data_IF_604106771024
#
_entry.id   IF_604106771024
#
_cell.length_a   1.000
_cell.length_b   1.000
_cell.length_c   1.000
_cell.angle_alpha   90.00
_cell.angle_beta   90.00
_cell.angle_gamma   90.00
#
_symmetry.space_group_name_H-M   'P 1'
#
loop_
_entity.id
_entity.type
_entity.pdbx_description
1 polymer ?
#
# COMPACT_ATOMS: atom_id res chain seq x y z
N UNK A 1 17.69 23.32 -42.28
CA UNK A 1 17.70 24.62 -41.48
C UNK A 1 16.46 24.31 -40.50
N UNK A 2 15.56 24.29 -40.78
CA UNK A 2 14.12 24.27 -39.94
C UNK A 2 14.55 22.65 -39.23
N UNK A 3 14.41 21.44 -39.91
CA UNK A 3 14.44 19.78 -39.60
C UNK A 3 15.63 20.17 -38.35
N UNK A 4 16.70 20.53 -38.53
CA UNK A 4 17.56 20.25 -37.81
C UNK A 4 17.40 20.89 -36.26
N UNK A 5 16.67 22.23 -36.46
CA UNK A 5 16.36 23.11 -35.28
C UNK A 5 15.30 22.53 -34.48
N UNK A 6 14.40 21.56 -35.19
CA UNK A 6 13.07 20.87 -34.59
C UNK A 6 13.81 19.64 -33.74
N UNK A 7 14.53 19.05 -34.21
CA UNK A 7 15.44 17.62 -33.59
C UNK A 7 16.05 18.37 -32.06
N UNK A 8 16.70 19.45 -32.68
CA UNK A 8 17.54 19.88 -31.52
C UNK A 8 16.28 20.19 -30.37
N UNK A 9 15.49 21.36 -30.77
CA UNK A 9 14.31 21.73 -29.77
C UNK A 9 14.00 20.09 -29.16
N UNK A 10 13.52 18.90 -29.76
CA UNK A 10 13.10 17.99 -29.26
C UNK A 10 14.54 17.62 -28.46
N UNK A 11 15.30 17.06 -28.62
CA UNK A 11 16.68 16.89 -27.75
C UNK A 11 16.56 17.68 -26.28
N UNK A 12 16.20 18.71 -26.58
CA UNK A 12 16.91 19.96 -25.21
C UNK A 12 15.08 19.53 -24.42
N UNK A 13 14.15 19.58 -24.76
CA UNK A 13 12.86 19.63 -24.58
C UNK A 13 13.03 18.09 -23.29
N UNK A 14 13.67 16.77 -24.02
CA UNK A 14 13.69 15.79 -23.61
C UNK A 14 14.75 15.32 -22.32
N UNK A 15 15.90 16.59 -22.56
CA UNK A 15 17.04 16.33 -21.76
C UNK A 15 16.65 17.20 -20.22
N UNK A 16 15.84 18.07 -20.99
CA UNK A 16 15.61 19.07 -19.79
C UNK A 16 14.24 18.28 -18.96
N UNK A 17 13.51 17.95 -19.31
CA UNK A 17 12.30 17.67 -18.59
C UNK A 17 12.43 15.90 -18.08
N UNK A 18 13.99 15.18 -18.27
CA UNK A 18 14.39 14.22 -17.81
C UNK A 18 15.65 14.60 -16.68
N UNK A 19 16.15 15.83 -16.99
CA UNK A 19 17.01 16.34 -16.11
C UNK A 19 16.02 16.71 -14.80
N UNK A 20 14.75 17.75 -14.80
CA UNK A 20 14.28 18.53 -14.13
C UNK A 20 13.32 17.30 -13.04
N UNK A 21 13.08 16.32 -14.18
CA UNK A 21 12.37 15.47 -12.83
C UNK A 21 13.41 14.31 -12.26
N UNK A 22 14.83 14.53 -12.83
CA UNK A 22 15.62 13.60 -11.82
C UNK A 22 16.55 14.38 -11.10
N UNK A 23 16.31 15.82 -11.59
CA UNK A 23 16.76 16.71 -10.01
C UNK A 23 15.89 17.03 -8.87
N UNK A 24 14.38 16.99 -9.44
CA UNK A 24 13.81 17.16 -8.49
C UNK A 24 13.19 15.80 -7.33
N UNK A 25 13.26 14.40 -7.88
CA UNK A 25 12.97 13.14 -7.05
C UNK A 25 14.85 13.17 -6.23
N UNK A 26 15.78 13.59 -7.25
CA UNK A 26 17.17 13.60 -6.27
C UNK A 26 16.50 14.37 -4.93
N UNK A 27 16.23 15.39 -5.05
CA UNK A 27 16.32 16.21 -3.64
C UNK A 27 14.85 15.38 -2.76
N UNK A 28 14.07 15.31 -3.42
CA UNK A 28 13.31 14.47 -2.66
C UNK A 28 14.04 13.06 -2.06
N UNK A 29 14.66 12.45 -2.74
CA UNK A 29 15.13 11.36 -2.34
C UNK A 29 16.56 11.29 -1.31
N UNK A 30 17.42 12.45 -1.39
CA UNK A 30 18.06 13.06 -0.51
C UNK A 30 17.49 13.19 1.17
N UNK A 31 16.10 13.85 1.07
CA UNK A 31 15.62 13.90 2.10
C UNK A 31 14.80 12.86 2.83
N UNK A 32 14.97 11.70 2.19
CA UNK A 32 13.90 10.55 2.92
C UNK A 32 15.53 9.86 2.99
N UNK A 33 16.50 9.76 2.94
CA UNK A 33 18.04 9.01 3.45
C UNK A 33 17.76 9.88 4.69
N UNK A 34 17.84 8.54 5.45
CA UNK A 34 17.61 8.58 7.08
C UNK A 34 19.11 9.30 7.50
N UNK A 35 19.79 9.42 6.75
CA UNK A 35 20.89 10.29 6.80
C UNK A 35 20.99 11.57 7.50
N UNK A 36 21.49 11.75 8.67
CA UNK A 36 21.50 13.24 9.75
C UNK A 36 21.41 14.94 9.21
N UNK A 37 21.03 14.99 8.29
CA UNK A 37 20.57 16.20 7.49
C UNK A 37 19.64 17.06 6.95
N UNK A 38 18.44 16.76 7.95
CA UNK A 38 17.32 17.70 7.77
C UNK A 38 17.30 18.79 7.49
N UNK A 39 16.91 19.07 5.97
CA UNK A 39 16.36 21.10 6.15
C UNK A 39 15.42 21.24 6.95
N UNK A 40 15.66 22.05 7.95
CA UNK A 40 14.67 22.70 8.48
C UNK A 40 14.23 23.51 7.84
N UNK A 41 13.52 23.93 6.60
CA UNK A 41 12.61 24.62 6.07
C UNK A 41 11.59 24.56 6.20
N UNK A 42 11.37 26.18 7.43
CA UNK A 42 10.03 26.38 7.67
C UNK A 42 8.71 26.25 6.75
N UNK A 43 9.47 26.65 5.78
CA UNK A 43 8.41 26.59 4.19
C UNK A 43 7.64 25.78 4.10
N UNK A 44 8.33 24.44 3.91
CA UNK A 44 8.21 22.90 3.59
C UNK A 44 7.73 21.95 4.63
N UNK A 45 6.97 22.64 5.91
CA UNK A 45 6.58 21.80 7.14
C UNK A 45 4.79 21.60 6.59
N UNK A 46 5.08 20.31 6.48
CA UNK A 46 3.12 19.85 6.94
C UNK A 46 3.38 19.88 8.36
N UNK A 47 2.06 19.72 8.82
CA UNK A 47 1.27 19.23 9.81
C UNK A 47 1.39 18.22 10.15
N UNK A 48 1.58 17.82 11.31
CA UNK A 48 1.47 15.79 11.43
C UNK A 48 0.44 15.91 12.61
N UNK A 49 -0.68 15.09 12.48
CA UNK A 49 -1.37 14.90 13.70
C UNK A 49 -2.10 13.72 13.95
N UNK A 50 -1.43 12.88 14.60
CA UNK A 50 -1.45 11.80 15.42
C UNK A 50 -3.08 11.40 16.04
N UNK A 51 -3.44 12.58 16.59
CA UNK A 51 -4.80 12.67 17.55
C UNK A 51 -6.50 12.78 16.45
N UNK A 52 -7.04 11.56 16.10
CA UNK A 52 -8.22 11.44 15.37
C UNK A 52 -9.17 12.51 15.80
N UNK A 53 -9.20 13.22 16.67
CA UNK A 53 -10.15 14.26 17.54
C UNK A 53 -9.99 15.57 16.67
N UNK A 54 -8.83 16.09 16.26
CA UNK A 54 -7.98 16.99 15.67
C UNK A 54 -8.06 17.09 14.34
N UNK A 55 -8.13 15.91 13.60
CA UNK A 55 -8.69 15.63 11.90
C UNK A 55 -10.31 16.19 11.78
N UNK A 56 -10.27 17.23 10.86
CA UNK A 56 -11.65 17.29 10.31
C UNK A 56 -12.47 16.41 9.21
N UNK A 57 -12.38 15.04 9.34
CA UNK A 57 -12.74 14.63 9.04
C UNK A 57 -13.83 14.87 7.65
N UNK A 58 -14.71 15.82 7.59
CA UNK A 58 -14.78 16.35 6.41
C UNK A 58 -14.04 17.01 5.56
N UNK A 59 -13.38 17.42 5.92
CA UNK A 59 -12.15 18.18 4.57
C UNK A 59 -11.24 17.12 4.03
N UNK A 60 -11.06 15.95 4.79
CA UNK A 60 -10.36 15.21 4.72
C UNK A 60 -11.17 14.15 3.28
N UNK A 61 -12.02 13.83 3.69
CA UNK A 61 -12.85 13.05 2.57
C UNK A 61 -13.04 13.75 1.17
N UNK A 62 -13.56 14.90 1.61
CA UNK A 62 -13.66 15.84 0.16
C UNK A 62 -11.80 16.10 -0.33
N UNK A 63 -10.95 15.96 0.20
CA UNK A 63 -10.23 16.38 -0.41
C UNK A 63 -9.77 14.95 -1.27
N UNK A 64 -10.19 13.85 -0.79
CA UNK A 64 -9.57 12.46 -1.31
C UNK A 64 -10.74 12.20 -2.85
N UNK A 65 -11.85 12.49 -2.26
CA UNK A 65 -13.30 12.16 -3.00
C UNK A 65 -12.78 12.72 -4.51
N UNK A 66 -12.51 13.95 -4.45
CA UNK A 66 -11.72 14.96 -5.31
C UNK A 66 -11.07 14.12 -6.63
N UNK A 67 -9.91 12.51 -6.27
CA UNK A 67 -8.83 12.13 -6.57
C UNK A 67 -9.32 10.61 -6.76
N UNK A 68 -9.68 10.14 -5.91
CA UNK A 68 -9.89 8.13 -6.11
C UNK A 68 -11.09 8.94 -6.86
N UNK A 69 -11.39 7.43 -7.92
CA UNK A 69 -12.33 6.75 -8.93
C UNK A 69 -13.45 6.61 -7.43
N UNK A 70 -14.56 6.33 -7.91
CA UNK A 70 -16.36 6.02 -7.11
C UNK A 70 -15.61 4.68 -6.63
N UNK A 71 -14.91 3.68 -7.17
CA UNK A 71 -14.65 2.63 -7.04
C UNK A 71 -13.72 2.24 -6.00
N UNK A 72 -12.88 3.71 -5.15
CA UNK A 72 -12.07 4.01 -4.17
C UNK A 72 -12.68 4.91 -3.25
N UNK A 73 -13.44 4.51 -2.35
CA UNK A 73 -13.83 5.26 -1.48
C UNK A 73 -13.32 5.70 -0.26
N UNK A 74 -12.99 7.05 0.38
CA UNK A 74 -12.42 6.77 1.56
C UNK A 74 -13.56 7.82 1.79
N UNK A 75 -13.83 7.11 3.17
CA UNK A 75 -14.93 7.48 4.10
C UNK A 75 -15.03 7.82 5.51
N UNK A 76 -15.08 8.49 6.43
CA UNK A 76 -15.15 9.21 7.64
C UNK A 76 -14.99 7.41 8.26
N UNK A 77 -15.28 6.55 7.83
CA UNK A 77 -15.54 5.16 8.80
C UNK A 77 -14.06 4.97 8.02
N UNK A 78 -13.02 4.50 7.09
CA UNK A 78 -12.15 4.13 6.63
C UNK A 78 -10.96 5.02 7.10
N UNK A 79 -11.36 6.23 7.71
CA UNK A 79 -9.98 7.29 8.01
C UNK A 79 -10.07 6.76 9.72
N UNK A 80 -11.43 6.41 10.50
CA UNK A 80 -11.65 6.28 11.62
C UNK A 80 -10.87 4.76 11.81
N UNK A 81 -11.18 3.86 11.07
CA UNK A 81 -10.57 2.57 11.26
C UNK A 81 -9.04 2.11 11.17
N UNK A 82 -8.56 3.41 10.10
CA UNK A 82 -6.82 3.57 10.33
C UNK A 82 -6.57 3.81 11.33
N UNK A 83 -7.01 4.68 12.14
CA UNK A 83 -6.73 5.37 13.26
C UNK A 83 -6.50 4.18 14.42
N UNK A 84 -8.00 3.26 14.38
CA UNK A 84 -7.92 2.00 15.24
C UNK A 84 -6.78 1.42 15.06
N UNK A 85 -6.71 0.38 13.95
CA UNK A 85 -6.00 -0.50 13.28
C UNK A 85 -4.68 -0.30 13.47
N UNK A 86 -4.06 0.85 13.23
CA UNK A 86 -2.59 0.90 12.62
C UNK A 86 -1.61 1.56 13.86
N UNK A 87 -0.65 0.88 13.55
CA UNK A 87 0.38 1.36 15.15
C UNK A 87 0.94 3.01 14.27
N UNK A 88 0.88 3.54 15.93
CA UNK A 88 1.50 5.08 15.99
C UNK A 88 0.85 5.84 14.48
N UNK A 89 -0.79 5.68 13.88
CA UNK A 89 -1.19 6.34 12.89
C UNK A 89 -0.45 7.80 12.72
N UNK A 90 -0.37 8.21 11.75
CA UNK A 90 -0.30 9.70 11.50
C UNK A 90 -1.44 10.15 10.24
N UNK A 91 -1.93 11.28 10.29
CA UNK A 91 -2.55 12.54 9.04
C UNK A 91 -1.50 13.41 8.95
N UNK A 92 -0.66 13.52 7.85
CA UNK A 92 0.47 13.87 7.87
C UNK A 92 -0.29 14.83 6.42
N UNK A 93 -0.41 16.63 6.56
CA UNK A 93 -1.07 17.59 5.36
C UNK A 93 -0.60 18.86 5.35
N UNK A 94 -0.41 19.38 4.05
CA UNK A 94 -1.14 20.59 4.43
C UNK A 94 -2.27 21.33 3.85
N UNK A 95 -2.46 22.81 4.34
CA UNK A 95 -3.28 23.50 4.35
C UNK A 95 -2.76 25.25 3.93
N UNK A 96 -4.37 25.64 3.07
CA UNK A 96 -4.23 26.77 2.39
C UNK A 96 -5.40 27.53 3.31
N UNK A 97 -5.30 28.75 3.45
CA UNK A 97 -7.11 29.27 3.94
C UNK A 97 -7.70 28.18 4.21
N UNK A 98 -7.72 27.25 5.21
CA UNK A 98 -8.12 26.26 6.22
C UNK A 98 -8.97 25.33 5.51
N UNK A 99 -8.35 25.39 3.86
CA UNK A 99 -8.23 24.47 3.04
C UNK A 99 -7.65 22.95 2.66
N UNK A 100 -7.64 22.08 2.78
CA UNK A 100 -6.63 20.82 2.55
C UNK A 100 -6.33 21.27 1.36
N UNK A 101 -4.76 20.96 1.35
CA UNK A 101 -4.45 20.98 -0.03
C UNK A 101 -3.58 19.81 -0.63
N UNK A 102 -3.15 18.78 0.11
CA UNK A 102 -2.47 17.83 -0.03
C UNK A 102 -2.84 17.10 1.38
N UNK A 103 -2.50 15.74 1.41
CA UNK A 103 -2.51 14.78 2.57
C UNK A 103 -2.07 13.62 2.23
N UNK A 104 -1.60 12.71 3.07
CA UNK A 104 -1.18 11.62 3.26
C UNK A 104 -1.31 10.79 4.69
N UNK A 105 -1.71 9.80 4.61
CA UNK A 105 -1.83 8.58 5.82
C UNK A 105 -0.29 7.92 6.07
N UNK A 106 -0.15 8.00 6.95
CA UNK A 106 0.90 7.25 7.22
C UNK A 106 0.60 6.42 9.05
N UNK A 107 1.81 5.51 9.14
CA UNK A 107 1.71 4.74 10.38
C UNK A 107 3.51 3.85 10.16
N UNK A 108 3.63 3.84 11.49
CA UNK A 108 5.08 2.64 12.29
C UNK A 108 4.33 1.71 12.23
N UNK A 109 4.82 0.38 11.36
CA UNK A 109 4.35 -0.83 12.19
C UNK A 109 5.60 -1.77 12.03
N UNK A 110 5.52 -2.81 12.61
CA UNK A 110 6.70 -3.68 13.12
C UNK A 110 6.76 -4.54 11.70
N UNK A 111 8.02 -4.71 10.70
CA UNK A 111 8.20 -5.74 10.06
C UNK A 111 9.43 -6.99 10.41
N UNK A 112 9.22 -7.77 9.71
CA UNK A 112 10.33 -8.73 9.73
C UNK A 112 10.95 -8.39 8.36
N UNK A 113 12.88 -8.14 8.75
CA UNK A 113 13.56 -8.56 7.35
C UNK A 113 14.86 -9.38 7.72
N UNK A 114 15.25 -10.30 7.01
CA UNK A 114 16.46 -10.78 7.53
C UNK A 114 16.49 -11.77 9.02
N UNK A 115 14.89 -12.01 9.14
CA UNK A 115 14.57 -12.83 10.56
C UNK A 115 14.68 -12.12 12.00
N UNK A 116 14.87 -10.56 11.28
CA UNK A 116 15.69 -9.31 12.65
C UNK A 116 13.98 -8.38 12.58
N UNK A 117 13.64 -7.95 13.81
CA UNK A 117 12.64 -7.27 13.84
C UNK A 117 12.88 -5.58 13.41
N UNK A 118 11.93 -5.01 12.75
CA UNK A 118 12.63 -3.17 12.66
C UNK A 118 11.34 -2.57 12.36
N UNK A 119 11.16 -1.89 12.95
CA UNK A 119 10.37 -0.43 12.86
C UNK A 119 10.61 -0.05 11.25
N UNK A 120 9.29 0.07 10.59
CA UNK A 120 8.87 0.57 9.33
C UNK A 120 7.75 1.21 9.23
N UNK A 121 7.97 2.93 8.60
CA UNK A 121 7.05 3.89 8.27
C UNK A 121 6.30 3.70 6.82
N UNK A 122 4.88 3.02 7.07
CA UNK A 122 3.88 2.62 5.95
C UNK A 122 3.22 3.97 5.52
N UNK A 123 3.33 4.24 4.28
CA UNK A 123 2.83 5.52 3.43
C UNK A 123 2.23 5.36 2.94
N UNK A 124 0.42 5.50 2.96
CA UNK A 124 -0.61 5.30 2.01
C UNK A 124 -1.34 6.59 1.89
N UNK A 125 -2.31 6.43 0.53
CA UNK A 125 -3.51 7.34 0.18
C UNK A 125 -2.49 8.98 -0.05
N UNK A 126 -1.16 9.06 -0.47
CA UNK A 126 -0.62 10.46 -0.99
C UNK A 126 -1.66 11.19 -1.61
N UNK A 127 -2.33 12.07 -1.62
CA UNK A 127 -2.79 13.17 -2.50
C UNK A 127 -2.55 14.64 -2.48
N UNK A 128 -2.41 15.06 -4.10
CA UNK A 128 -2.12 16.46 -3.62
C UNK A 128 -3.27 17.21 -4.30
N UNK A 129 -4.05 18.45 -4.32
CA UNK A 129 -4.85 18.90 -5.18
C UNK A 129 -4.46 19.47 -5.84
N UNK A 130 -5.43 19.18 -7.42
CA UNK A 130 -4.79 19.39 -8.54
C UNK A 130 -4.41 20.96 -8.69
N UNK A 131 -4.96 21.95 -8.23
CA UNK A 131 -4.90 23.11 -8.56
C UNK A 131 -3.60 23.75 -7.85
N UNK A 132 -2.62 22.89 -6.71
CA UNK A 132 -1.41 23.04 -5.81
C UNK A 132 -0.61 21.78 -6.50
N UNK A 133 -0.59 21.13 -7.74
CA UNK A 133 0.04 20.74 -8.15
C UNK A 133 1.53 21.44 -8.32
N UNK A 134 2.29 21.33 -8.38
CA UNK A 134 3.94 21.82 -8.73
C UNK A 134 4.04 23.56 -7.81
N UNK A 135 3.30 22.64 -6.70
CA UNK A 135 3.38 24.20 -5.62
C UNK A 135 4.84 23.78 -4.15
N UNK A 136 5.92 22.20 -4.56
CA UNK A 136 5.95 22.00 -3.92
C UNK A 136 5.13 20.94 -2.86
N UNK A 137 4.17 20.68 -2.54
CA UNK A 137 3.52 20.72 -1.91
C UNK A 137 3.63 18.81 -1.33
N UNK A 138 3.44 18.18 -2.32
CA UNK A 138 4.54 16.93 -2.18
C UNK A 138 5.98 16.78 -1.30
N UNK A 139 6.84 17.81 -1.78
CA UNK A 139 7.90 17.81 -0.80
C UNK A 139 7.62 18.42 0.31
N UNK A 140 6.96 18.84 0.64
CA UNK A 140 6.25 19.33 2.05
C UNK A 140 5.86 18.33 2.58
N UNK A 141 5.24 17.44 1.90
CA UNK A 141 4.21 16.04 2.43
C UNK A 141 5.34 15.13 3.25
N UNK A 142 7.01 14.81 1.77
CA UNK A 142 7.61 13.66 2.20
C UNK A 142 8.84 14.09 3.29
N UNK A 143 8.89 15.69 3.07
CA UNK A 143 9.63 16.14 4.61
C UNK A 143 9.02 15.85 5.80
N UNK A 144 7.86 15.83 6.00
CA UNK A 144 7.01 15.58 7.45
C UNK A 144 7.08 14.19 7.39
N UNK A 145 6.71 13.16 6.29
CA UNK A 145 6.98 11.55 6.26
C UNK A 145 8.31 11.16 6.93
N UNK A 146 9.19 12.05 6.42
CA UNK A 146 10.80 11.61 6.86
C UNK A 146 11.15 11.73 8.22
N UNK A 147 10.22 13.03 8.87
CA UNK A 147 10.28 13.70 10.37
C UNK A 147 9.64 12.37 11.28
N UNK A 148 8.52 12.36 10.65
CA UNK A 148 7.49 11.27 11.58
C UNK A 148 8.58 9.70 11.40
N UNK A 149 9.16 9.72 10.41
CA UNK A 149 9.82 8.36 10.44
C UNK A 149 11.07 7.71 11.38
N UNK A 150 11.89 9.28 11.74
CA UNK A 150 12.90 8.90 12.46
C UNK A 150 12.67 9.72 13.92
N UNK A 151 11.69 10.40 14.21
CA UNK A 151 11.01 10.77 15.29
C UNK A 151 11.02 9.15 16.15
N UNK A 152 10.28 8.33 15.37
CA UNK A 152 9.37 7.26 15.55
C UNK A 152 10.66 6.01 15.24
N UNK A 153 11.84 6.28 15.14
CA UNK A 153 13.04 5.21 14.90
C UNK A 153 12.55 4.39 14.01
N UNK A 154 11.84 4.99 12.85
CA UNK A 154 11.37 3.59 12.04
C UNK A 154 12.67 3.38 11.10
N UNK A 155 13.64 2.39 10.51
CA UNK A 155 14.19 2.25 9.56
C UNK A 155 14.07 2.37 8.10
N UNK A 156 13.01 1.99 8.11
CA UNK A 156 12.44 1.41 6.28
C UNK A 156 11.16 2.83 5.85
N UNK A 157 11.20 2.89 5.06
CA UNK A 157 9.30 3.75 4.71
C UNK A 157 9.60 3.20 2.67
N UNK A 158 7.62 2.33 3.04
CA UNK A 158 7.39 1.79 2.63
C UNK A 158 6.28 1.66 1.77
N UNK A 159 5.70 2.69 0.45
CA UNK A 159 4.94 2.70 -0.25
C UNK A 159 4.68 1.98 -1.71
N UNK A 160 3.27 2.01 -2.38
CA UNK A 160 2.91 1.78 -3.31
C UNK A 160 2.92 2.74 -4.39
N UNK A 161 2.93 2.88 -5.53
CA UNK A 161 2.30 3.87 -6.81
C UNK A 161 2.02 2.76 -8.14
N UNK A 162 0.52 3.33 -8.30
CA UNK A 162 0.01 2.82 -9.14
C UNK A 162 0.76 3.34 -10.76
N UNK A 163 0.48 2.29 -11.56
CA UNK A 163 0.67 3.60 -12.73
C UNK A 163 2.19 4.14 -13.34
N UNK A 164 2.86 5.36 -12.62
CA UNK A 164 4.18 5.54 -13.08
C UNK A 164 4.80 5.70 -12.20
N UNK A 165 5.79 5.49 -12.50
CA UNK A 165 7.25 4.93 -11.44
C UNK A 165 7.70 6.57 -11.20
N UNK A 166 7.80 6.85 -10.08
CA UNK A 166 9.12 7.25 -9.61
C UNK A 166 10.46 7.16 -10.58
N UNK A 167 11.19 8.03 -11.16
CA UNK A 167 11.82 8.10 -11.57
C UNK A 167 13.20 7.14 -10.55
N UNK A 168 14.24 5.98 -10.99
CA UNK A 168 14.48 5.04 -9.77
C UNK A 168 15.85 6.23 -9.58
N UNK A 169 16.36 6.30 -8.43
CA UNK A 169 17.61 6.94 -7.37
C UNK A 169 18.23 5.70 -6.91
N UNK A 170 19.71 5.35 -7.50
CA UNK A 170 20.56 4.97 -7.25
C UNK A 170 20.61 4.18 -5.56
N UNK A 171 19.99 3.49 -4.77
CA UNK A 171 20.24 2.97 -3.54
C UNK A 171 18.65 2.81 -3.44
N UNK A 172 17.57 3.21 -4.18
CA UNK A 172 16.15 2.29 -4.33
C UNK A 172 15.90 1.08 -3.87
N UNK A 173 14.72 0.61 -3.25
CA UNK A 173 14.38 -0.71 -3.73
C UNK A 173 13.15 -0.29 -4.41
N UNK A 174 13.01 -0.45 -5.59
CA UNK A 174 11.97 -0.23 -6.50
C UNK A 174 11.34 -1.69 -7.33
N UNK A 175 10.15 -2.20 -7.00
CA UNK A 175 10.60 -3.43 -7.44
C UNK A 175 8.79 -3.27 -8.16
N UNK A 176 8.83 -3.41 -9.38
CA UNK A 176 7.74 -3.54 -10.16
C UNK A 176 6.86 -5.16 -10.25
N UNK A 177 5.78 -4.91 -10.43
CA UNK A 177 4.51 -5.92 -10.28
C UNK A 177 3.01 -5.38 -11.39
N UNK A 178 2.67 -6.24 -11.40
CA UNK A 178 1.55 -5.94 -12.09
C UNK A 178 0.13 -6.37 -10.88
N UNK A 179 -0.71 -5.72 -11.10
CA UNK A 179 -1.70 -5.59 -10.43
C UNK A 179 -2.80 -6.28 -11.25
N UNK A 180 -3.94 -7.51 -10.89
CA UNK A 180 -4.41 -8.05 -11.89
C UNK A 180 -6.18 -7.90 -11.11
N UNK A 181 -7.30 -8.06 -11.89
CA UNK A 181 -8.55 -8.35 -12.35
C UNK A 181 -9.53 -9.64 -12.01
N UNK A 182 -9.83 -10.32 -11.58
CA UNK A 182 -10.27 -11.59 -11.55
C UNK A 182 -11.17 -11.93 -12.84
N UNK A 183 -10.97 -12.78 -13.42
CA UNK A 183 -11.50 -13.33 -14.78
C UNK A 183 -13.21 -13.70 -14.70
N UNK A 184 -13.98 -13.42 -15.37
CA UNK A 184 -15.48 -13.46 -14.89
C UNK A 184 -15.49 -15.01 -14.83
N UNK A 185 -15.66 -15.97 -15.83
CA UNK A 185 -15.53 -17.30 -15.77
C UNK A 185 -15.19 -17.50 -15.07
N UNK A 186 -14.87 -18.16 -13.84
CA UNK A 186 -14.51 -18.70 -12.52
C UNK A 186 -16.05 -18.96 -12.18
N UNK A 187 -15.99 -20.61 -12.53
CA UNK A 187 -16.90 -21.31 -12.05
C UNK A 187 -16.81 -22.42 -11.44
N UNK A 188 -16.78 -22.69 -10.36
CA UNK A 188 -16.76 -23.69 -9.05
C UNK A 188 -17.95 -24.12 -8.60
N UNK A 189 -18.21 -25.71 -8.71
CA UNK A 189 -19.08 -26.47 -7.83
C UNK A 189 -18.45 -26.30 -6.05
N UNK A 190 -18.83 -25.45 -5.21
CA UNK A 190 -18.18 -25.33 -3.85
C UNK A 190 -19.29 -26.01 -3.41
N UNK A 191 -18.22 -27.02 -2.30
CA UNK A 191 -18.87 -27.49 -0.74
C UNK A 191 -18.97 -26.14 0.02
N UNK A 192 -19.51 -25.58 0.27
CA UNK A 192 -20.02 -24.29 1.41
C UNK A 192 -19.34 -24.63 2.22
N UNK A 193 -19.59 -25.67 2.75
CA UNK A 193 -19.33 -26.02 4.25
C UNK A 193 -17.85 -25.94 4.38
N UNK A 194 -16.81 -26.41 4.02
CA UNK A 194 -15.44 -25.73 3.77
C UNK A 194 -14.76 -24.18 3.79
N UNK A 195 -15.13 -23.47 3.61
CA UNK A 195 -15.42 -21.99 3.57
C UNK A 195 -16.06 -21.39 4.88
N UNK A 196 -15.04 -21.06 5.70
CA UNK A 196 -15.32 -20.03 6.88
C UNK A 196 -14.34 -18.72 7.20
N UNK A 197 -15.68 -17.91 7.53
CA UNK A 197 -14.91 -16.76 8.30
C UNK A 197 -14.53 -17.03 10.02
N UNK A 198 -13.69 -16.17 10.01
CA UNK A 198 -13.06 -16.93 11.39
C UNK A 198 -12.82 -15.73 12.44
N UNK A 199 -13.16 -15.82 13.65
CA UNK A 199 -13.01 -14.62 14.81
C UNK A 199 -11.33 -14.45 14.45
N UNK A 200 -10.92 -13.11 15.39
CA UNK A 200 -9.47 -13.72 15.08
C UNK A 200 -8.77 -14.34 16.42
N UNK A 201 -9.27 -14.78 17.48
CA UNK A 201 -9.40 -15.65 18.45
C UNK A 201 -8.75 -17.48 17.63
N UNK A 202 -9.96 -17.60 16.61
CA UNK A 202 -9.41 -19.02 16.55
C UNK A 202 -8.26 -19.14 15.06
N UNK A 203 -7.86 -17.62 15.20
CA UNK A 203 -6.72 -17.69 14.25
C UNK A 203 -5.20 -18.00 14.74
N UNK A 204 -4.82 -19.19 14.38
CA UNK A 204 -3.03 -19.72 14.47
C UNK A 204 -2.42 -18.66 13.97
N UNK A 205 -1.96 -17.72 14.80
CA UNK A 205 -1.12 -16.93 14.31
C UNK A 205 0.51 -17.71 14.03
N UNK A 206 0.94 -18.51 14.96
CA UNK A 206 2.05 -19.41 14.63
C UNK A 206 2.26 -19.92 13.13
N UNK A 207 1.12 -20.73 12.70
CA UNK A 207 1.32 -21.21 11.23
C UNK A 207 1.20 -19.93 10.11
N UNK A 208 0.42 -18.66 10.61
CA UNK A 208 0.65 -17.87 9.40
C UNK A 208 2.56 -17.43 9.45
N UNK A 209 3.05 -17.13 10.99
CA UNK A 209 4.04 -16.93 10.67
C UNK A 209 4.76 -17.48 10.33
N UNK A 210 4.95 -18.65 10.88
CA UNK A 210 6.10 -19.74 9.48
C UNK A 210 5.65 -19.94 7.97
N UNK A 211 4.37 -19.67 7.74
CA UNK A 211 4.73 -19.22 6.40
C UNK A 211 5.07 -18.48 5.81
N UNK A 212 4.39 -17.31 6.36
CA UNK A 212 5.40 -16.01 6.00
C UNK A 212 7.05 -16.31 5.97
N UNK A 213 7.41 -16.79 7.07
CA UNK A 213 9.21 -16.92 7.31
C UNK A 213 9.69 -17.36 6.16
N UNK A 214 9.10 -17.88 4.66
CA UNK A 214 9.41 -18.16 3.93
C UNK A 214 10.01 -16.91 2.86
N UNK A 215 9.29 -15.93 3.37
CA UNK A 215 9.72 -14.36 2.81
C UNK A 215 10.82 -14.05 3.26
N UNK A 216 11.73 -12.43 2.46
CA UNK A 216 12.38 -12.19 3.05
C UNK A 216 11.82 -10.64 4.26
N UNK A 217 11.20 -10.32 3.61
CA UNK A 217 10.76 -9.18 4.29
C UNK A 217 8.42 -9.70 4.70
N UNK A 218 8.20 -9.46 5.64
CA UNK A 218 6.92 -9.59 5.52
C UNK A 218 6.47 -8.60 7.12
N UNK A 219 5.05 -8.82 7.52
CA UNK A 219 4.90 -7.89 8.36
C UNK A 219 4.84 -8.53 9.38
N UNK A 220 5.04 -8.57 10.37
CA UNK A 220 4.95 -9.65 12.21
C UNK A 220 3.76 -10.01 12.42
N UNK A 221 3.53 -11.17 12.75
CA UNK A 221 2.45 -11.52 13.01
C UNK A 221 2.49 -11.47 14.72
N UNK A 222 2.00 -10.45 15.71
CA UNK A 222 1.34 -11.13 16.50
C UNK A 222 0.07 -10.87 17.08
N UNK A 223 -0.92 -11.69 17.88
CA UNK A 223 -2.07 -10.95 18.25
C UNK A 223 -2.27 -9.44 18.90
N UNK A 224 -2.78 -8.61 18.53
CA UNK A 224 -3.09 -7.46 19.15
C UNK A 224 -1.81 -6.77 18.47
N UNK A 225 -1.05 -7.33 17.24
CA UNK A 225 -0.36 -5.81 16.29
C UNK A 225 -1.02 -5.72 14.91
N UNK A 226 -1.00 -4.52 14.57
CA UNK A 226 -1.79 -3.88 13.42
C UNK A 226 -2.35 -4.72 12.18
N UNK A 227 -1.19 -5.45 11.78
CA UNK A 227 -1.45 -6.92 10.80
C UNK A 227 -2.38 -7.86 11.81
N UNK A 228 -2.54 -7.82 12.43
CA UNK A 228 -3.81 -8.89 13.21
C UNK A 228 -4.85 -8.32 12.60
N UNK A 229 -4.72 -7.17 13.25
CA UNK A 229 -6.23 -6.80 13.14
C UNK A 229 -6.85 -6.38 11.53
N UNK A 230 -5.78 -6.87 10.82
CA UNK A 230 -6.40 -6.43 9.38
C UNK A 230 -6.79 -8.04 8.93
N UNK A 231 -6.73 -9.05 10.22
CA UNK A 231 -6.87 -10.86 9.71
C UNK A 231 -8.36 -10.64 10.12
N UNK A 232 -9.20 -9.87 10.80
CA UNK A 232 -10.52 -9.72 12.00
C UNK A 232 -11.32 -9.70 10.63
N UNK A 233 -12.60 -10.34 10.48
CA UNK A 233 -14.14 -9.67 9.85
C UNK A 233 -15.02 -8.82 10.63
N UNK A 234 -14.62 -7.57 9.20
CA UNK A 234 -15.19 -6.37 9.82
C UNK A 234 -15.81 -5.79 8.30
N UNK A 235 -16.43 -4.78 8.35
CA UNK A 235 -16.96 -3.91 7.12
C UNK A 235 -15.90 -3.76 6.16
N UNK A 236 -14.49 -3.37 6.65
CA UNK A 236 -13.71 -3.44 5.49
C UNK A 236 -12.63 -4.31 5.28
N UNK A 237 -12.57 -5.58 6.37
CA UNK A 237 -11.63 -6.65 5.88
C UNK A 237 -12.34 -7.75 5.95
N UNK A 238 -11.97 -8.87 5.06
CA UNK A 238 -12.72 -9.91 5.40
C UNK A 238 -11.64 -11.26 5.08
N UNK A 239 -11.72 -12.22 6.42
CA UNK A 239 -10.87 -13.04 6.46
C UNK A 239 -11.43 -14.51 5.70
N UNK A 240 -11.22 -15.19 5.02
CA UNK A 240 -11.93 -16.48 4.78
C UNK A 240 -10.45 -17.96 5.39
N UNK A 241 -10.84 -19.04 5.46
CA UNK A 241 -10.15 -19.96 6.21
C UNK A 241 -10.88 -20.96 5.29
N UNK A 242 -10.07 -21.94 4.54
CA UNK A 242 -10.34 -22.52 3.56
C UNK A 242 -10.15 -24.03 3.99
N UNK A 243 -10.93 -25.02 4.58
CA UNK A 243 -10.51 -26.44 5.54
C UNK A 243 -9.35 -26.21 6.40
N UNK A 244 -9.35 -25.24 7.17
CA UNK A 244 -8.29 -24.95 8.03
C UNK A 244 -6.75 -24.90 7.17
N UNK A 245 -6.90 -24.92 6.00
CA UNK A 245 -5.50 -25.02 5.30
C UNK A 245 -4.95 -23.87 4.22
N UNK A 246 -5.90 -23.23 3.99
CA UNK A 246 -5.55 -22.00 3.15
C UNK A 246 -6.19 -20.82 3.71
N UNK A 247 -5.64 -19.62 4.35
CA UNK A 247 -6.16 -18.21 4.49
C UNK A 247 -6.14 -16.98 3.51
N UNK A 248 -7.81 -16.67 2.75
CA UNK A 248 -7.27 -15.36 2.37
C UNK A 248 -7.83 -14.35 2.76
N UNK A 249 -7.24 -13.15 2.67
CA UNK A 249 -7.81 -12.19 3.42
C UNK A 249 -8.17 -10.89 2.49
N UNK A 250 -9.12 -10.38 2.19
CA UNK A 250 -9.58 -9.35 1.92
C UNK A 250 -9.53 -7.99 2.31
N UNK A 251 -9.53 -6.86 1.65
CA UNK A 251 -10.31 -5.59 1.74
C UNK A 251 -11.01 -4.87 0.78
N UNK A 252 -12.04 -4.61 1.61
CA UNK A 252 -13.29 -3.77 0.91
C UNK A 252 -13.25 -2.15 0.77
N UNK A 253 -12.57 -1.98 -0.88
CA UNK A 253 -12.30 -1.03 -0.95
C UNK A 253 -13.72 0.09 -1.11
N UNK A 254 -14.87 -0.57 -1.37
CA UNK A 254 -16.07 -0.06 -1.64
C UNK A 254 -17.29 -1.26 -1.91
N UNK A 255 -18.51 -0.85 -2.25
CA UNK A 255 -19.86 -1.88 -1.92
C UNK A 255 -19.49 -2.76 -3.10
N UNK A 256 -19.03 -2.70 -4.41
CA UNK A 256 -18.62 -2.85 -5.55
C UNK A 256 -17.26 -4.17 -5.76
N UNK A 257 -16.00 -3.68 -4.76
CA UNK A 257 -14.75 -3.60 -5.51
C UNK A 257 -14.44 -4.01 -3.75
N UNK A 258 -13.70 -4.98 -4.30
CA UNK A 258 -12.41 -5.96 -3.24
C UNK A 258 -11.38 -6.03 -3.87
N UNK A 259 -10.13 -5.97 -2.69
CA UNK A 259 -9.09 -6.10 -3.16
C UNK A 259 -8.68 -7.87 -2.27
N UNK A 260 -7.93 -8.81 -2.70
CA UNK A 260 -7.24 -9.88 -2.12
C UNK A 260 -6.00 -9.51 -1.33
N UNK A 261 -5.61 -9.18 -0.62
CA UNK A 261 -4.32 -8.67 0.31
C UNK A 261 -3.53 -9.96 0.22
N UNK A 262 -3.75 -10.78 0.64
CA UNK A 262 -3.17 -12.23 1.29
C UNK A 262 -3.35 -13.34 1.26
N UNK A 263 -2.60 -14.23 1.12
CA UNK A 263 -2.86 -15.79 0.87
C UNK A 263 -2.02 -16.37 1.81
N UNK A 264 -2.31 -17.71 2.39
CA UNK A 264 -1.08 -18.12 3.69
C UNK A 264 -1.28 -19.41 3.20
N UNK A 265 -1.02 -19.81 3.21
CA UNK A 265 -0.87 -21.59 2.58
C UNK A 265 -0.34 -22.52 4.59
N UNK A 266 -1.11 -22.99 5.02
CA UNK A 266 -0.97 -23.38 6.24
C UNK A 266 -0.75 -25.06 6.28
N UNK A 267 -0.72 -25.78 5.02
CA UNK A 267 -0.57 -26.91 4.65
C UNK A 267 -0.21 -26.81 3.33
N UNK A 268 0.40 -28.28 2.76
CA UNK A 268 0.77 -28.39 1.64
C UNK A 268 -0.89 -28.69 0.74
N UNK A 269 -0.84 -27.54 -0.13
CA UNK A 269 -2.46 -27.83 -0.89
C UNK A 269 -2.03 -27.86 -2.18
N UNK A 270 -3.58 -27.81 -3.49
CA UNK A 270 -3.30 -27.31 -4.57
C UNK A 270 -3.80 -25.97 -4.31
N UNK A 271 -2.89 -24.94 -4.49
CA UNK A 271 -3.24 -23.47 -3.86
C UNK A 271 -4.61 -22.83 -4.78
N UNK A 272 -4.52 -23.33 -6.09
CA UNK A 272 -5.21 -22.64 -7.09
C UNK A 272 -6.63 -23.26 -6.87
N UNK A 273 -6.55 -24.54 -6.67
CA UNK A 273 -8.04 -25.10 -6.50
C UNK A 273 -8.94 -24.60 -5.36
N UNK A 274 -7.88 -24.77 -4.00
CA UNK A 274 -8.58 -24.03 -2.61
C UNK A 274 -8.88 -22.45 -2.94
N UNK A 275 -8.11 -21.51 -3.75
CA UNK A 275 -8.14 -20.34 -3.85
C UNK A 275 -9.41 -20.15 -4.95
N UNK A 276 -9.66 -20.94 -6.08
CA UNK A 276 -10.78 -20.89 -6.15
C UNK A 276 -12.35 -20.82 -5.53
N UNK A 277 -11.94 -21.52 -4.26
CA UNK A 277 -12.96 -22.13 -3.52
C UNK A 277 -13.62 -20.71 -2.80
N UNK A 278 -12.59 -20.04 -2.14
CA UNK A 278 -12.80 -18.71 -2.09
C UNK A 278 -13.08 -17.44 -2.61
N UNK A 279 -12.69 -17.85 -3.68
CA UNK A 279 -13.05 -16.49 -4.64
C UNK A 279 -14.72 -16.86 -4.71
N UNK A 280 -15.03 -17.72 -4.78
CA UNK A 280 -16.52 -18.59 -5.43
C UNK A 280 -17.10 -17.93 -4.24
N UNK A 281 -16.44 -18.71 -3.04
CA UNK A 281 -17.79 -18.11 -1.75
C UNK A 281 -17.85 -16.40 -1.76
N UNK A 282 -16.58 -15.60 -2.29
CA UNK A 282 -17.13 -14.34 -2.03
C UNK A 282 -17.79 -13.79 -3.20
N UNK A 283 -17.51 -14.34 -4.12
CA UNK A 283 -18.65 -13.86 -5.18
C UNK A 283 -20.33 -14.12 -4.71
N UNK A 284 -20.45 -15.51 -4.20
CA UNK A 284 -21.57 -15.42 -3.91
C UNK A 284 -22.50 -15.00 -2.83
N UNK A 285 -21.39 -14.81 -1.83
CA UNK A 285 -22.34 -14.28 -0.67
C UNK A 285 -21.95 -12.31 -0.35
N UNK A 286 -20.81 -11.89 -1.15
CA UNK A 286 -20.71 -10.85 -0.82
C UNK A 286 -20.90 -10.11 -1.71
N UNK A 287 -21.41 -10.68 -2.75
CA UNK A 287 -22.12 -9.53 -4.05
C UNK A 287 -21.11 -8.76 -4.23
N UNK A 288 -20.01 -8.68 -4.50
CA UNK A 288 -18.44 -8.40 -5.60
C UNK A 288 -18.69 -8.16 -6.98
N UNK A 289 -18.72 -7.18 -7.35
CA UNK A 289 -18.68 -6.98 -9.03
C UNK A 289 -17.32 -7.26 -9.60
N UNK A 290 -15.75 -6.88 -8.48
CA UNK A 290 -14.46 -6.59 -8.65
C UNK A 290 -14.04 -7.28 -7.69
N UNK A 291 -13.12 -8.10 -8.12
CA UNK A 291 -12.12 -8.72 -7.06
C UNK A 291 -10.82 -8.13 -7.96
N UNK A 292 -9.63 -7.57 -6.79
CA UNK A 292 -8.55 -7.07 -7.67
C UNK A 292 -7.15 -8.40 -6.77
N UNK A 293 -5.97 -8.09 -7.14
CA UNK A 293 -5.22 -8.80 -6.48
C UNK A 293 -3.92 -8.14 -6.63
N UNK A 294 -2.74 -7.83 -5.96
CA UNK A 294 -1.38 -7.23 -6.20
C UNK A 294 -0.17 -8.94 -6.23
N UNK A 295 0.42 -9.33 -7.02
CA UNK A 295 0.88 -10.15 -7.67
C UNK A 295 2.08 -9.69 -6.39
N UNK A 296 2.41 -9.63 -5.33
CA UNK A 296 3.21 -10.06 -4.57
C UNK A 296 3.20 -11.14 -3.66
N UNK A 297 4.59 -11.74 -3.30
CA UNK A 297 4.40 -12.64 -2.32
C UNK A 297 3.64 -13.67 -2.70
N UNK A 298 3.40 -14.34 -2.13
CA UNK A 298 2.58 -16.11 -2.50
C UNK A 298 0.88 -15.64 -3.61
N UNK A 299 0.62 -14.17 -3.69
CA UNK A 299 -0.48 -14.02 -4.86
C UNK A 299 0.28 -14.35 -5.82
N UNK A 300 1.58 -14.34 -6.48
CA UNK A 300 1.94 -14.42 -7.53
C UNK A 300 1.49 -16.15 -8.01
N UNK A 301 1.47 -17.09 -6.69
CA UNK A 301 0.78 -18.27 -7.36
C UNK A 301 -0.33 -18.42 -7.88
N UNK A 302 -1.01 -17.59 -7.87
CA UNK A 302 -2.74 -17.30 -8.64
C UNK A 302 -3.00 -16.36 -9.71
N UNK A 303 -1.99 -16.12 -9.52
CA UNK A 303 -2.04 -14.42 -10.90
C UNK A 303 -3.06 -15.12 -12.32
N UNK A 304 -2.99 -16.61 -12.75
CA UNK A 304 -3.56 -17.20 -13.89
C UNK A 304 -5.13 -17.00 -13.49
N UNK A 305 -5.50 -16.68 -12.33
CA UNK A 305 -6.88 -16.68 -12.03
C UNK A 305 -7.78 -15.60 -12.44
N UNK A 306 -6.49 -14.52 -12.91
CA UNK A 306 -7.09 -13.10 -12.78
C UNK A 306 -6.45 -12.70 -14.39
N UNK A 307 -6.81 -11.69 -14.89
CA UNK A 307 -6.26 -10.44 -15.96
C UNK A 307 -5.86 -9.18 -15.59
N UNK A 308 -4.08 -9.26 -16.01
CA UNK A 308 -3.98 -8.76 -16.08
C UNK A 308 -4.26 -6.78 -16.20
N UNK A 309 -4.01 -6.36 -15.23
CA UNK A 309 -4.61 -5.09 -15.78
C UNK A 309 -3.83 -3.72 -15.86
N UNK A 310 -2.97 -3.32 -15.05
CA UNK A 310 -1.61 -2.07 -15.06
C UNK A 310 -0.29 -2.46 -13.87
N UNK A 311 0.75 -1.77 -13.79
CA UNK A 311 1.46 -1.97 -13.23
C UNK A 311 1.52 -1.09 -11.96
N UNK A 312 2.14 -1.68 -10.93
CA UNK A 312 2.14 -0.93 -10.07
C UNK A 312 3.78 -1.49 -9.50
N UNK A 313 4.34 -0.15 -8.49
CA UNK A 313 5.31 -0.16 -8.08
C UNK A 313 5.85 0.15 -6.69
N UNK A 314 6.26 -1.07 -6.03
CA UNK A 314 6.38 -0.62 -4.71
C UNK A 314 7.84 -0.67 -4.29
N UNK A 315 8.21 0.56 -3.22
CA UNK A 315 9.20 1.05 -2.74
C UNK A 315 9.83 0.84 -1.19
N UNK A 316 10.75 0.47 -1.09
CA UNK A 316 10.99 0.18 0.42
C UNK A 316 12.36 0.98 0.53
N UNK A 317 12.26 2.32 1.33
CA UNK A 317 13.34 2.72 1.17
C UNK A 317 14.26 2.17 2.25
N UNK A 318 15.50 2.19 2.10
CA UNK A 318 16.71 2.04 3.62
C UNK A 318 17.30 0.57 3.45
N UNK A 319 16.71 -0.72 2.70
CA UNK A 319 17.36 -1.53 2.14
C UNK A 319 18.34 -1.58 1.66
N UNK A 320 19.19 -2.42 1.89
CA UNK A 320 20.72 -3.03 1.16
C UNK A 320 20.49 -3.59 -0.31
N UNK A 321 19.52 -4.04 -0.60
CA UNK A 321 19.47 -5.02 -1.22
C UNK A 321 18.12 -4.91 -2.14
N UNK A 322 17.80 -4.91 -3.36
CA UNK A 322 16.56 -5.27 -4.38
C UNK A 322 15.74 -6.30 -3.76
N UNK A 323 14.89 -6.35 -3.57
CA UNK A 323 13.87 -7.85 -3.33
C UNK A 323 13.16 -7.79 -4.41
N UNK A 324 12.76 -9.27 -5.11
CA UNK A 324 12.16 -9.87 -5.63
C UNK A 324 10.67 -9.63 -5.37
N UNK A 325 9.35 -9.33 -6.53
CA UNK A 325 8.01 -9.46 -5.58
C UNK A 325 7.69 -10.40 -4.93
N UNK A 326 8.76 -11.86 -5.60
CA UNK A 326 7.68 -12.83 -4.68
C UNK A 326 8.49 -13.25 -2.87
N UNK A 327 9.17 -12.07 -2.56
CA UNK A 327 10.46 -12.38 -1.68
C UNK A 327 9.47 -11.52 -0.68
N UNK A 328 8.60 -10.31 -0.55
CA UNK A 328 8.61 -9.78 0.67
C UNK A 328 6.27 -9.65 0.41
N UNK A 329 5.71 -9.49 1.34
CA UNK A 329 4.72 -9.09 1.81
C UNK A 329 4.54 -7.81 2.50
N UNK A 330 3.69 -6.78 2.37
CA UNK A 330 3.01 -5.93 3.19
C UNK A 330 1.65 -5.87 3.02
N UNK A 331 1.41 -4.72 3.50
CA UNK A 331 -0.21 -4.15 3.29
C UNK A 331 -0.08 -2.91 2.89
N UNK A 332 -0.95 -2.31 2.86
CA UNK A 332 -2.02 -1.16 2.34
C UNK A 332 -3.32 -0.58 2.83
#
# INVERSE_FOLDING_TARGET
MIFYLLIIFIILYYVSNHYFKKHFWYKVYKQLNITDNFYTDKEFSSIIETNLNLINLNKVVHLYKSYFPASFTITETTIKNYFKKMEKPAFIYKSCDNNLIGGVFDSINTIIYKKEEYKANFVDYAVVYYKNRNQNIFQSLMNSISKYTNSNKAKYIIFKIDMNPIPSFHGYNMTSNYYYLLKKNINYSIKSDLVKKKNIEDIDFDKINKSLSSLRLFPYLYKNTTFANTLVNDDENITLFIHNKLVMNFKRHSSEHIELLYIFELDKIDIIEYCKMGLQYMKENELFDRITVDSIGFNIKIVELFEKTHITYHYILGLDEKLDVKDFYYYF
#
